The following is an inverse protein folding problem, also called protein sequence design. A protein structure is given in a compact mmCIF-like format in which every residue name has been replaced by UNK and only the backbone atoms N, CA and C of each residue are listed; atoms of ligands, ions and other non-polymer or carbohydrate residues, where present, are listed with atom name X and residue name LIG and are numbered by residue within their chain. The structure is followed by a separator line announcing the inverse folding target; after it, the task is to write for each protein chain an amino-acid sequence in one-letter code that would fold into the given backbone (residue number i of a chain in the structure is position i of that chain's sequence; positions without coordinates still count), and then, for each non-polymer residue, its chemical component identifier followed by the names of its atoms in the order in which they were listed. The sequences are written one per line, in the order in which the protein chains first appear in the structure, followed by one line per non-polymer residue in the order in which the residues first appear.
data_IF_978147658755
#
_entry.id   IF_978147658755
#
_cell.length_a   1.000
_cell.length_b   1.000
_cell.length_c   1.000
_cell.angle_alpha   90.00
_cell.angle_beta   90.00
_cell.angle_gamma   90.00
#
_symmetry.space_group_name_H-M   'P 1'
#
loop_
_entity.id
_entity.type
_entity.pdbx_description
1 polymer ?
#
# COMPACT_ATOMS: atom_id res chain seq x y z
N UNK A 1 0.34 -4.97 12.23
CA UNK A 1 -0.23 -3.81 11.24
C UNK A 1 -0.91 -4.04 10.11
N UNK A 2 -1.42 -3.01 9.57
CA UNK A 2 -2.67 -3.67 8.45
C UNK A 2 -3.18 -2.16 7.82
N UNK A 3 -3.65 -2.35 6.96
CA UNK A 3 -3.79 -1.48 6.07
C UNK A 3 -5.35 -1.12 5.79
N UNK A 4 -5.84 -0.37 5.78
CA UNK A 4 -7.05 -0.11 5.31
C UNK A 4 -7.47 0.42 3.92
N UNK A 5 -9.06 0.24 3.07
CA UNK A 5 -8.67 0.36 1.93
C UNK A 5 -9.12 1.94 1.42
N UNK A 6 -9.00 2.57 2.53
CA UNK A 6 -8.95 4.35 1.85
C UNK A 6 -7.36 4.69 2.59
N UNK A 7 -6.32 4.16 3.01
CA UNK A 7 -5.02 4.60 3.21
C UNK A 7 -4.53 5.12 1.87
N UNK A 8 -4.08 6.26 2.21
CA UNK A 8 -3.23 7.14 1.15
C UNK A 8 -1.84 5.80 0.69
N UNK A 9 -1.11 5.73 -0.31
CA UNK A 9 -0.47 4.99 -0.69
C UNK A 9 1.03 5.16 -0.04
N UNK A 10 0.98 6.87 0.47
CA UNK A 10 2.38 7.62 1.40
C UNK A 10 2.01 6.60 2.55
N UNK A 11 0.91 6.24 3.03
CA UNK A 11 0.82 5.60 4.18
C UNK A 11 1.24 4.22 4.51
N UNK A 12 0.32 3.66 3.22
CA UNK A 12 0.63 2.56 3.11
C UNK A 12 2.31 1.80 2.83
N UNK A 13 3.38 2.40 2.20
CA UNK A 13 4.61 2.02 1.91
C UNK A 13 4.96 2.37 3.26
N UNK A 14 4.72 3.34 4.24
CA UNK A 14 5.76 3.71 5.28
C UNK A 14 5.22 2.56 6.31
N UNK A 15 4.13 2.14 6.22
CA UNK A 15 3.75 0.54 7.44
C UNK A 15 4.87 -0.43 6.70
N UNK A 16 4.78 -0.82 5.25
CA UNK A 16 5.98 -1.73 5.03
C UNK A 16 7.39 -1.60 5.63
N UNK A 17 7.62 0.38 5.11
CA UNK A 17 9.14 0.49 5.59
C UNK A 17 8.93 0.01 7.38
N UNK A 18 8.20 0.35 8.11
CA UNK A 18 7.85 0.18 9.55
C UNK A 18 8.36 -1.09 9.73
N UNK A 19 7.36 -2.01 9.48
CA UNK A 19 7.31 -3.51 9.75
C UNK A 19 8.20 -4.35 9.06
N UNK A 20 8.95 -3.70 8.21
CA UNK A 20 10.13 -4.63 7.40
C UNK A 20 9.44 -5.87 6.75
N UNK A 21 7.91 -5.79 6.25
CA UNK A 21 7.51 -7.45 5.69
C UNK A 21 7.03 -7.07 3.93
N UNK A 22 6.94 -7.97 3.74
CA UNK A 22 6.44 -8.15 2.14
C UNK A 22 5.12 -8.52 1.93
N UNK A 23 4.50 -8.57 3.20
CA UNK A 23 3.34 -8.45 2.56
C UNK A 23 2.68 -7.80 3.88
N UNK A 24 1.09 -6.88 3.85
CA UNK A 24 0.09 -6.43 4.98
C UNK A 24 -1.21 -7.02 4.45
N UNK A 25 -1.95 -7.29 5.00
CA UNK A 25 -3.21 -7.74 5.50
C UNK A 25 -3.82 -6.26 5.07
N UNK A 26 -4.95 -6.13 4.05
CA UNK A 26 -6.02 -5.16 4.12
C UNK A 26 -7.20 -5.46 4.48
N UNK A 27 -7.83 -3.99 5.16
CA UNK A 27 -9.25 -4.51 5.72
C UNK A 27 -10.39 -3.32 5.15
N UNK A 28 -10.96 -3.43 5.42
CA UNK A 28 -12.54 -2.40 5.65
C UNK A 28 -12.80 -1.54 6.17
N UNK A 29 -13.77 -1.28 5.74
CA UNK A 29 -13.58 0.34 7.32
C UNK A 29 -14.89 -0.71 8.32
N UNK A 30 -15.04 -1.66 8.13
CA UNK A 30 -15.49 -2.75 9.21
C UNK A 30 -14.41 -3.49 9.93
N UNK A 31 -13.49 -3.51 9.31
CA UNK A 31 -12.05 -3.74 10.06
C UNK A 31 -12.50 -5.09 9.85
N UNK A 32 -12.79 -5.55 8.83
CA UNK A 32 -12.74 -6.86 7.96
C UNK A 32 -11.92 -7.54 7.20
N UNK A 33 -10.81 -8.45 6.92
CA UNK A 33 -9.99 -8.88 6.32
C UNK A 33 -10.47 -9.09 4.62
N UNK A 34 -9.59 -7.91 4.14
CA UNK A 34 -10.16 -8.33 2.55
C UNK A 34 -9.30 -8.70 1.09
N UNK A 35 -7.52 -9.10 2.07
CA UNK A 35 -6.91 -9.97 1.05
C UNK A 35 -5.52 -9.06 2.16
N UNK A 36 -4.29 -9.57 1.06
CA UNK A 36 -3.29 -9.18 1.07
C UNK A 36 -3.05 -8.13 -0.26
N UNK A 37 -1.51 -7.44 0.41
CA UNK A 37 -0.82 -6.72 -0.27
C UNK A 37 0.11 -6.53 -0.27
N UNK A 38 1.27 -6.74 -1.85
CA UNK A 38 2.46 -7.34 -1.54
C UNK A 38 3.32 -5.98 -1.45
N UNK A 39 4.70 -5.61 -0.74
CA UNK A 39 5.39 -4.40 -1.25
C UNK A 39 5.76 -4.10 -2.58
N UNK A 40 6.16 -5.12 -2.92
CA UNK A 40 6.82 -4.60 -4.55
C UNK A 40 5.45 -4.34 -5.38
N UNK A 41 4.44 -4.92 -5.09
CA UNK A 41 3.50 -4.38 -5.79
C UNK A 41 3.00 -2.73 -5.82
N UNK A 42 2.89 -2.35 -4.57
CA UNK A 42 2.97 -1.39 -4.06
C UNK A 42 3.61 -0.31 -4.58
N UNK A 43 5.34 -0.51 -4.60
CA UNK A 43 6.09 0.24 -4.58
C UNK A 43 6.04 0.43 -6.28
N UNK A 44 5.50 -0.55 -7.19
CA UNK A 44 5.86 -0.71 -8.50
C UNK A 44 4.42 0.10 -9.08
N UNK A 45 3.30 0.28 -8.36
CA UNK A 45 1.71 1.14 -8.54
C UNK A 45 2.42 2.66 -8.29
N UNK A 46 3.09 2.89 -6.83
CA UNK A 46 3.73 3.96 -6.67
C UNK A 46 4.46 4.65 -7.65
N UNK A 47 4.95 3.73 -8.33
CA UNK A 47 6.25 4.30 -9.33
C UNK A 47 5.79 4.89 -10.61
N UNK A 48 4.79 4.12 -10.76
CA UNK A 48 3.89 4.26 -12.12
C UNK A 48 3.47 5.30 -11.83
N UNK A 49 2.71 6.02 -10.53
CA UNK A 49 1.92 7.07 -10.59
C UNK A 49 3.06 8.17 -10.56
N UNK A 50 4.38 8.40 -10.26
CA UNK A 50 4.70 9.40 -10.34
C UNK A 50 5.24 9.22 -11.59
N UNK A 51 5.55 8.84 -12.42
CA UNK A 51 5.94 8.37 -13.84
C UNK A 51 5.07 9.07 -14.57
N UNK A 52 3.43 8.67 -14.20
CA UNK A 52 2.34 9.26 -15.48
C UNK A 52 2.46 11.13 -15.06
N UNK A 53 2.55 11.60 -13.46
CA UNK A 53 2.49 12.65 -13.11
C UNK A 53 3.71 13.19 -13.60
N UNK A 54 4.64 12.87 -14.23
CA UNK A 54 5.89 13.64 -15.06
C UNK A 54 6.02 13.31 -15.88
N UNK A 55 5.16 12.61 -16.88
CA UNK A 55 5.20 12.38 -18.24
C UNK A 55 4.71 13.68 -18.85
N UNK A 56 5.00 15.07 -18.84
CA UNK A 56 3.97 15.81 -19.51
C UNK A 56 5.34 16.41 -19.85
#
# INVERSE_FOLDING_TARGET
AKVGINDRMEEVMKKFEIKNTNYLPVVDVNNRLMGYISRSRVFSLYRKMVEDLSAE
#
